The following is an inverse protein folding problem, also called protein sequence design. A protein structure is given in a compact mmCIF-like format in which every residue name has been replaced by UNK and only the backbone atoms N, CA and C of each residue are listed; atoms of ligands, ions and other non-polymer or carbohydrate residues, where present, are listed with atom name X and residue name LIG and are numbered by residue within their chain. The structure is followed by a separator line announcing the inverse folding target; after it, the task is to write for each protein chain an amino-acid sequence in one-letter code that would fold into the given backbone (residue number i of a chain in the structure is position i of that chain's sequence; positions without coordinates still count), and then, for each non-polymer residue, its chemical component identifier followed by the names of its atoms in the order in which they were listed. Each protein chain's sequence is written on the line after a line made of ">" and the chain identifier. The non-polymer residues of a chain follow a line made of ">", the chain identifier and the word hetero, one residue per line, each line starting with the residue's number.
data_IF_752352548226
#
_entry.id   IF_752352548226
#
_cell.length_a   1.000
_cell.length_b   1.000
_cell.length_c   1.000
_cell.angle_alpha   90.00
_cell.angle_beta   90.00
_cell.angle_gamma   90.00
#
_symmetry.space_group_name_H-M   'P 1'
#
loop_
_entity.id
_entity.type
_entity.pdbx_description
1 polymer ?
#
# COMPACT_ATOMS: atom_id res chain seq x y z
N UNK A 1 24.23 -23.76 32.58
CA UNK A 1 23.99 -23.63 31.34
C UNK A 1 23.69 -25.02 30.52
N UNK A 2 25.02 -26.00 30.94
CA UNK A 2 25.15 -27.21 29.91
C UNK A 2 23.96 -28.25 30.34
N UNK A 3 23.08 -28.25 31.77
CA UNK A 3 22.54 -28.82 31.80
C UNK A 3 21.07 -28.09 31.63
N UNK A 4 20.85 -27.16 31.57
CA UNK A 4 19.61 -26.87 31.26
C UNK A 4 19.33 -26.44 29.73
N UNK A 5 20.18 -26.80 28.77
CA UNK A 5 20.00 -26.94 27.43
C UNK A 5 20.13 -28.77 26.80
N UNK A 6 20.97 -29.09 27.77
CA UNK A 6 20.71 -30.85 27.20
C UNK A 6 19.15 -31.80 26.69
N UNK A 7 18.94 -31.53 25.44
CA UNK A 7 18.42 -32.31 24.94
C UNK A 7 17.01 -31.40 24.11
N UNK A 8 16.66 -30.03 24.67
CA UNK A 8 15.81 -29.27 24.23
C UNK A 8 16.36 -28.27 22.89
N UNK A 9 16.30 -29.10 21.51
CA UNK A 9 16.22 -28.10 20.13
C UNK A 9 15.59 -27.31 20.36
N UNK A 10 14.60 -26.94 20.66
CA UNK A 10 13.31 -26.04 20.45
C UNK A 10 13.74 -24.93 21.31
N UNK A 11 14.47 -25.27 22.34
CA UNK A 11 14.62 -24.10 23.63
C UNK A 11 15.92 -23.68 23.06
N UNK A 12 16.87 -24.68 22.51
CA UNK A 12 17.85 -23.65 22.07
C UNK A 12 17.86 -22.80 20.74
N UNK A 13 17.11 -23.52 19.76
CA UNK A 13 16.70 -22.60 18.78
C UNK A 13 15.84 -20.77 19.28
N UNK A 14 15.01 -20.77 20.16
CA UNK A 14 14.33 -20.03 20.90
C UNK A 14 15.76 -18.89 21.17
N UNK A 15 16.32 -19.34 22.01
CA UNK A 15 17.55 -18.34 22.78
C UNK A 15 18.60 -18.02 21.56
N UNK A 16 18.69 -18.69 20.30
CA UNK A 16 19.22 -18.35 19.49
C UNK A 16 18.78 -16.92 18.89
N UNK A 17 17.38 -17.00 18.32
CA UNK A 17 16.57 -16.45 17.70
C UNK A 17 16.57 -15.09 18.75
N UNK A 18 16.13 -15.27 20.04
CA UNK A 18 16.25 -13.74 20.38
C UNK A 18 17.38 -13.02 20.65
N UNK A 19 18.82 -14.17 20.63
CA UNK A 19 20.06 -13.12 20.60
C UNK A 19 20.02 -12.62 19.07
N UNK A 20 19.90 -13.62 17.91
CA UNK A 20 19.72 -12.90 16.52
C UNK A 20 19.22 -11.63 16.96
N UNK A 21 17.58 -11.14 17.81
CA UNK A 21 16.76 -10.48 17.53
C UNK A 21 17.34 -9.19 17.92
N UNK A 22 18.34 -9.24 19.31
CA UNK A 22 18.61 -8.01 20.23
C UNK A 22 19.94 -8.09 19.24
N UNK A 23 20.47 -8.32 18.35
CA UNK A 23 21.94 -8.07 18.06
C UNK A 23 22.07 -6.53 17.23
N UNK A 24 22.45 -5.39 17.68
CA UNK A 24 21.76 -4.38 17.33
C UNK A 24 22.66 -3.43 15.79
N UNK A 25 24.14 -4.85 15.55
CA UNK A 25 24.70 -3.99 14.43
C UNK A 25 24.39 -4.53 13.46
N UNK A 26 23.61 -6.01 13.20
CA UNK A 26 22.79 -6.53 12.04
C UNK A 26 21.42 -5.70 11.92
N UNK A 27 21.30 -5.29 10.83
CA UNK A 27 20.15 -4.71 10.11
C UNK A 27 19.17 -5.86 9.97
N UNK A 28 17.56 -5.43 9.82
CA UNK A 28 16.77 -6.49 10.03
C UNK A 28 16.58 -7.56 8.93
N UNK A 29 17.15 -7.23 7.66
CA UNK A 29 17.71 -8.13 6.73
C UNK A 29 18.60 -8.69 6.91
N UNK A 30 19.42 -8.54 7.30
CA UNK A 30 20.14 -9.76 7.63
C UNK A 30 20.13 -10.34 8.79
N UNK A 31 19.42 -10.18 10.01
CA UNK A 31 18.92 -11.09 11.07
C UNK A 31 17.87 -12.17 10.33
N UNK A 32 17.04 -11.39 9.43
CA UNK A 32 16.40 -12.59 8.55
C UNK A 32 16.67 -13.27 8.07
N UNK A 33 18.14 -13.06 7.56
CA UNK A 33 18.88 -14.22 6.17
C UNK A 33 19.86 -15.08 7.17
N UNK A 34 19.88 -14.80 8.45
CA UNK A 34 20.76 -15.75 9.21
C UNK A 34 19.67 -16.67 9.71
N UNK A 35 18.32 -16.03 9.99
CA UNK A 35 17.17 -16.88 10.43
C UNK A 35 17.30 -18.06 9.88
N UNK A 36 16.74 -17.73 8.33
CA UNK A 36 16.83 -18.67 6.99
C UNK A 36 17.89 -19.90 6.98
N UNK A 37 18.87 -19.00 6.63
CA UNK A 37 20.16 -19.95 7.53
C UNK A 37 20.16 -21.08 7.93
N UNK A 38 19.87 -20.58 9.29
CA UNK A 38 20.28 -21.17 10.49
C UNK A 38 19.06 -22.64 10.46
N UNK A 39 17.82 -21.84 10.26
CA UNK A 39 16.78 -23.21 10.05
C UNK A 39 16.86 -23.95 8.67
N UNK A 40 17.40 -23.55 7.55
CA UNK A 40 17.75 -24.62 6.24
C UNK A 40 19.26 -25.48 6.46
N UNK A 41 20.00 -25.12 7.73
CA UNK A 41 21.17 -25.94 7.83
C UNK A 41 20.60 -27.02 8.67
N UNK A 42 19.68 -26.63 9.76
CA UNK A 42 19.35 -27.49 10.66
C UNK A 42 18.40 -29.02 9.94
N UNK A 43 17.85 -28.45 9.23
CA UNK A 43 16.81 -29.49 7.73
C UNK A 43 17.71 -29.76 7.19
N UNK A 44 19.09 -29.55 6.86
CA UNK A 44 20.02 -30.54 5.77
C UNK A 44 20.73 -31.05 6.64
N UNK A 45 20.96 -30.62 7.90
CA UNK A 45 21.63 -31.74 8.65
C UNK A 45 20.87 -32.94 9.40
N UNK A 46 19.44 -32.83 8.98
CA UNK A 46 18.39 -33.57 10.11
C UNK A 46 18.23 -33.79 11.38
N UNK A 47 18.79 -32.24 11.95
CA UNK A 47 18.86 -32.20 12.95
C UNK A 47 16.79 -32.16 13.24
N UNK A 48 16.22 -31.29 12.65
CA UNK A 48 14.82 -30.90 12.25
C UNK A 48 14.31 -31.53 11.17
N UNK A 49 13.14 -32.10 11.08
CA UNK A 49 12.21 -32.32 9.70
C UNK A 49 11.59 -30.91 9.62
N UNK A 50 11.48 -31.23 8.48
CA UNK A 50 10.66 -29.74 7.09
C UNK A 50 9.36 -29.13 7.63
N UNK A 51 8.54 -30.26 8.28
CA UNK A 51 7.76 -29.68 9.28
C UNK A 51 7.57 -28.95 10.00
N UNK A 52 8.66 -29.08 11.03
CA UNK A 52 8.69 -28.38 12.19
C UNK A 52 9.83 -27.32 12.05
N UNK A 53 10.69 -27.03 10.59
CA UNK A 53 10.99 -26.16 10.66
C UNK A 53 10.45 -25.31 9.81
N UNK A 54 9.59 -25.64 9.18
CA UNK A 54 8.54 -24.51 8.67
C UNK A 54 7.45 -24.03 10.27
N UNK A 55 6.86 -24.35 10.93
CA UNK A 55 6.96 -24.08 12.12
C UNK A 55 7.88 -23.02 13.00
N UNK A 56 8.81 -23.52 12.98
CA UNK A 56 9.60 -22.61 13.62
C UNK A 56 9.85 -21.68 13.21
N UNK A 57 10.20 -21.37 11.96
CA UNK A 57 10.18 -20.04 11.21
C UNK A 57 8.91 -19.60 11.26
N UNK A 58 7.20 -19.83 11.11
CA UNK A 58 6.55 -19.12 11.28
C UNK A 58 6.39 -18.45 12.23
N UNK A 59 6.76 -19.11 13.43
CA UNK A 59 6.53 -18.40 14.87
C UNK A 59 8.00 -17.47 14.88
N UNK A 60 8.86 -17.80 14.49
CA UNK A 60 10.21 -16.79 14.97
C UNK A 60 10.27 -15.93 13.78
N UNK A 61 9.86 -15.82 12.71
CA UNK A 61 9.07 -14.46 11.86
C UNK A 61 7.89 -13.53 12.35
N UNK A 62 6.96 -14.28 12.72
CA UNK A 62 6.14 -13.47 13.99
C UNK A 62 6.52 -13.04 14.59
N UNK A 63 7.37 -13.92 15.27
CA UNK A 63 8.06 -13.05 17.02
C UNK A 63 8.76 -11.12 16.50
N UNK A 64 9.51 -11.83 15.66
CA UNK A 64 10.26 -10.58 14.81
C UNK A 64 9.34 -9.39 14.48
N UNK A 65 8.30 -10.11 13.82
CA UNK A 65 7.70 -8.37 12.90
C UNK A 65 6.74 -8.27 13.75
N UNK A 66 6.15 -9.05 14.71
CA UNK A 66 4.68 -8.44 15.72
C UNK A 66 5.19 -8.07 17.12
N UNK A 67 5.89 -8.48 18.00
CA UNK A 67 6.44 -8.98 19.03
C UNK A 67 7.62 -7.85 19.19
N UNK A 68 8.48 -8.28 18.76
CA UNK A 68 9.86 -7.92 19.21
C UNK A 68 10.22 -6.85 18.23
N UNK A 69 9.23 -5.71 17.26
CA UNK A 69 9.08 -4.73 16.55
C UNK A 69 10.04 -3.49 17.51
N UNK A 70 10.46 -2.61 17.13
CA UNK A 70 10.51 -1.37 17.92
C UNK A 70 9.51 -0.14 17.18
N UNK A 71 9.13 -0.09 16.16
CA UNK A 71 7.72 0.44 16.05
C UNK A 71 6.74 0.75 16.97
N UNK A 72 6.92 1.70 17.89
CA UNK A 72 5.82 1.60 18.64
C UNK A 72 4.30 2.45 18.15
N UNK A 73 4.40 2.99 16.88
CA UNK A 73 2.87 3.09 16.23
C UNK A 73 2.42 1.55 16.02
N UNK A 74 3.06 0.96 15.21
CA UNK A 74 2.71 -0.28 15.16
C UNK A 74 1.81 -0.79 16.23
N UNK A 75 2.33 -0.92 17.36
CA UNK A 75 1.51 -1.33 18.55
C UNK A 75 0.32 -0.30 18.70
N UNK A 76 0.01 0.82 18.51
CA UNK A 76 -0.97 1.53 18.25
C UNK A 76 -1.80 1.52 17.31
N UNK A 77 -1.30 0.67 16.23
CA UNK A 77 -2.30 1.09 15.11
C UNK A 77 -2.53 -0.12 14.85
N UNK A 78 -2.12 -1.36 14.90
CA UNK A 78 -2.22 -2.86 14.71
C UNK A 78 -2.75 -3.78 16.77
N UNK A 79 -3.62 -3.19 16.74
CA UNK A 79 -3.80 -3.59 18.17
C UNK A 79 -4.95 -5.26 17.82
N UNK A 80 -5.54 -4.91 16.61
CA UNK A 80 -6.82 -6.31 15.87
C UNK A 80 -5.03 -7.91 15.70
N UNK A 81 -5.26 -8.72 16.17
CA UNK A 81 -4.91 -10.05 15.94
C UNK A 81 -4.49 -10.46 15.05
N UNK A 82 -6.04 -10.32 14.08
CA UNK A 82 -5.96 -10.80 12.73
C UNK A 82 -5.07 -9.86 11.47
N UNK A 83 -5.41 -8.21 11.91
CA UNK A 83 -4.24 -7.58 11.27
C UNK A 83 -2.62 -7.54 11.42
N UNK A 84 -2.42 -7.97 13.00
CA UNK A 84 -1.13 -8.66 12.54
C UNK A 84 -0.94 -9.95 12.03
N UNK A 85 -1.51 -10.66 11.91
CA UNK A 85 -1.47 -11.66 10.94
C UNK A 85 -1.26 -11.70 9.25
N UNK A 86 -1.83 -10.98 9.19
CA UNK A 86 -2.05 -9.85 7.44
C UNK A 86 -0.80 -9.46 7.36
N UNK A 87 -0.27 -8.54 8.37
CA UNK A 87 0.60 -7.65 8.00
C UNK A 87 2.06 -8.62 7.94
N UNK A 88 2.20 -9.61 9.58
CA UNK A 88 3.29 -11.03 9.31
C UNK A 88 3.24 -11.33 7.95
N UNK A 89 2.07 -12.06 7.16
CA UNK A 89 2.20 -12.84 6.09
C UNK A 89 2.71 -11.58 5.09
N UNK A 90 1.84 -10.71 4.70
CA UNK A 90 2.29 -9.81 3.86
C UNK A 90 3.68 -9.34 3.97
N UNK A 91 4.66 -8.99 4.86
CA UNK A 91 6.08 -8.22 4.90
C UNK A 91 6.66 -9.75 4.89
N UNK A 92 6.66 -10.69 5.15
CA UNK A 92 7.17 -11.92 5.42
C UNK A 92 7.46 -12.40 3.67
N UNK A 93 6.25 -12.24 2.70
CA UNK A 93 6.14 -12.81 1.50
C UNK A 93 6.84 -11.89 0.56
N UNK A 94 6.37 -10.29 1.08
CA UNK A 94 6.27 -9.11 -0.36
C UNK A 94 8.17 -8.31 0.00
N UNK A 95 8.56 -8.70 1.06
CA UNK A 95 9.74 -7.92 1.81
C UNK A 95 10.69 -8.64 1.66
N UNK A 96 11.04 -10.14 2.70
CA UNK A 96 11.47 -11.08 2.90
C UNK A 96 11.41 -12.37 2.19
N UNK A 97 10.86 -12.96 0.97
CA UNK A 97 10.96 -13.78 -0.16
C UNK A 97 10.97 -14.86 1.11
N UNK A 98 9.54 -15.14 2.24
CA UNK A 98 9.09 -16.19 2.64
C UNK A 98 8.99 -17.46 2.01
N UNK A 99 8.19 -17.37 0.43
CA UNK A 99 7.65 -18.25 0.12
C UNK A 99 8.49 -19.06 -0.99
N UNK A 100 9.77 -18.23 -0.96
CA UNK A 100 10.97 -19.13 -1.52
C UNK A 100 11.38 -19.83 -0.16
N UNK A 101 11.97 -19.20 0.62
CA UNK A 101 12.13 -20.08 1.90
C UNK A 101 11.19 -21.74 2.49
N UNK A 102 10.36 -21.11 1.96
CA UNK A 102 9.12 -22.90 2.03
C UNK A 102 9.22 -23.67 0.69
N UNK A 103 9.83 -22.84 -0.25
CA UNK A 103 10.15 -23.95 -1.30
C UNK A 103 11.18 -24.40 -0.96
N UNK A 104 11.99 -23.89 -0.95
CA UNK A 104 13.67 -24.43 -0.32
C UNK A 104 13.63 -25.91 0.72
N UNK A 105 12.79 -25.64 1.52
CA UNK A 105 12.58 -26.61 2.56
C UNK A 105 11.70 -27.75 2.07
N UNK A 106 10.85 -27.37 1.31
CA UNK A 106 9.43 -28.66 0.85
C UNK A 106 10.27 -29.49 -0.14
N UNK A 107 11.16 -28.83 -1.33
CA UNK A 107 12.22 -29.64 -2.38
C UNK A 107 12.87 -30.53 -0.99
N UNK A 108 13.51 -30.55 -0.48
CA UNK A 108 14.18 -31.40 0.71
C UNK A 108 13.30 -32.75 0.90
N UNK A 109 12.09 -32.31 1.02
CA UNK A 109 11.31 -34.03 1.36
C UNK A 109 10.81 -34.39 0.24
N UNK A 110 11.17 -33.77 -0.89
CA UNK A 110 10.26 -34.96 -2.17
C UNK A 110 11.55 -36.12 -2.67
N UNK A 111 10.43 -37.18 -2.37
CA UNK A 111 11.28 -38.06 -2.96
C UNK A 111 10.05 -38.84 -4.19
N UNK A 112 10.95 -39.23 -4.95
CA UNK A 112 10.23 -39.74 -6.10
C UNK A 112 10.27 -41.65 -5.83
N UNK A 113 9.43 -41.79 -6.65
CA UNK A 113 9.33 -43.57 -6.23
C UNK A 113 10.17 -44.11 -7.34
N UNK A 114 10.44 -45.36 -7.12
CA UNK A 114 11.68 -46.37 -7.75
C UNK A 114 11.03 -46.50 -9.46
N UNK A 115 11.71 -46.48 -10.45
CA UNK A 115 12.93 -46.14 -10.60
C UNK A 115 13.25 -44.91 -10.12
N UNK A 116 12.38 -43.82 -10.28
CA UNK A 116 13.54 -42.39 -10.58
C UNK A 116 14.22 -41.53 -9.01
N UNK A 117 14.16 -42.37 -8.20
CA UNK A 117 14.58 -42.39 -6.76
C UNK A 117 16.27 -41.77 -6.70
N UNK A 118 17.09 -42.16 -7.97
CA UNK A 118 18.08 -41.34 -8.14
C UNK A 118 18.20 -40.06 -8.47
N UNK A 119 16.97 -39.28 -9.24
CA UNK A 119 16.77 -38.09 -9.26
C UNK A 119 16.62 -37.32 -7.90
N UNK A 120 16.37 -37.86 -7.00
CA UNK A 120 16.42 -37.23 -5.67
C UNK A 120 17.43 -36.27 -5.16
N UNK A 121 18.45 -36.18 -5.53
CA UNK A 121 19.75 -35.49 -5.32
C UNK A 121 19.58 -34.15 -6.07
N UNK A 122 19.05 -34.30 -7.25
CA UNK A 122 18.35 -33.02 -8.35
C UNK A 122 17.91 -32.05 -7.73
N UNK A 123 16.62 -32.60 -6.11
CA UNK A 123 16.30 -31.62 -5.72
C UNK A 123 16.89 -30.97 -4.45
N UNK A 124 17.54 -31.96 -3.66
CA UNK A 124 18.46 -30.99 -2.95
C UNK A 124 19.23 -30.36 -4.01
N UNK A 125 20.01 -30.41 -4.65
CA UNK A 125 20.38 -29.10 -5.45
C UNK A 125 19.61 -28.05 -5.93
N UNK A 126 18.29 -28.32 -6.40
CA UNK A 126 17.95 -27.14 -6.68
C UNK A 126 17.13 -26.49 -5.10
N UNK A 127 16.83 -27.12 -4.15
CA UNK A 127 16.63 -26.62 -3.24
C UNK A 127 18.24 -25.34 -2.72
N UNK A 128 19.17 -25.97 -2.95
CA UNK A 128 20.02 -24.94 -2.60
C UNK A 128 20.14 -23.96 -3.16
N UNK A 129 19.80 -24.41 -4.47
CA UNK A 129 19.67 -23.11 -5.41
C UNK A 129 18.70 -21.83 -5.23
N UNK A 130 17.36 -22.57 -4.84
CA UNK A 130 16.42 -21.39 -4.34
C UNK A 130 16.83 -20.60 -2.99
N UNK A 131 17.30 -21.63 -1.97
CA UNK A 131 17.97 -20.71 -0.66
C UNK A 131 18.61 -19.90 -1.29
N UNK A 132 19.60 -19.93 -1.82
CA UNK A 132 20.53 -19.02 -2.18
C UNK A 132 19.96 -17.42 -2.86
N UNK A 133 19.00 -17.93 -3.77
CA UNK A 133 17.97 -17.49 -4.20
C UNK A 133 17.26 -16.20 -3.97
N UNK A 134 16.75 -17.32 -2.43
CA UNK A 134 15.77 -16.69 -1.29
C UNK A 134 16.53 -15.77 -0.84
N UNK A 135 17.71 -15.36 -0.27
CA UNK A 135 18.72 -14.79 0.38
C UNK A 135 18.57 -13.91 -0.43
N UNK A 136 19.11 -13.76 -1.66
CA UNK A 136 19.39 -12.81 -2.39
C UNK A 136 18.50 -11.89 -2.15
N UNK A 137 17.62 -12.84 -2.48
CA UNK A 137 16.38 -11.19 -2.46
C UNK A 137 15.87 -10.51 -1.43
N UNK A 138 15.87 -11.31 -0.16
CA UNK A 138 15.98 -11.09 0.87
C UNK A 138 16.73 -9.74 1.30
N UNK A 139 18.26 -10.08 0.80
CA UNK A 139 19.31 -8.93 1.04
C UNK A 139 19.04 -7.92 0.20
N UNK A 140 18.53 -7.91 -0.78
CA UNK A 140 18.36 -6.94 -1.85
C UNK A 140 17.54 -5.81 -1.58
N UNK A 141 16.43 -6.21 -0.79
CA UNK A 141 15.09 -5.26 -0.06
C UNK A 141 14.83 -4.34 -1.91
N UNK A 142 14.42 -5.11 -2.63
CA UNK A 142 14.13 -4.17 -3.67
C UNK A 142 12.59 -3.70 -3.70
N UNK A 143 12.01 -4.17 -2.90
CA UNK A 143 10.74 -3.61 -2.31
C UNK A 143 10.64 -3.55 -0.48
N UNK A 144 10.14 -2.12 -0.06
CA UNK A 144 10.58 -1.86 1.14
C UNK A 144 9.18 -0.74 1.41
N UNK A 145 8.37 -1.11 2.49
CA UNK A 145 7.61 -0.47 3.09
C UNK A 145 8.20 0.74 4.06
N UNK A 146 7.92 1.94 4.81
CA UNK A 146 8.40 2.50 5.84
C UNK A 146 7.53 1.82 7.15
N UNK A 147 7.75 2.18 8.18
CA UNK A 147 7.51 2.26 9.36
C UNK A 147 6.04 2.50 9.93
N UNK A 148 4.94 1.92 10.58
CA UNK A 148 3.77 2.80 10.72
C UNK A 148 4.20 4.06 11.67
N UNK A 149 5.24 3.99 12.35
CA UNK A 149 5.71 5.59 12.82
C UNK A 149 5.98 6.52 11.61
N UNK A 150 6.97 6.19 10.77
CA UNK A 150 6.98 7.05 9.33
C UNK A 150 5.68 7.12 8.52
N UNK A 151 5.01 6.39 8.36
CA UNK A 151 3.97 6.90 7.70
C UNK A 151 3.14 7.76 8.64
N UNK A 152 2.73 7.19 10.21
CA UNK A 152 1.82 8.44 10.69
C UNK A 152 2.75 9.85 10.84
N UNK A 153 3.79 10.26 10.42
CA UNK A 153 4.33 11.16 10.54
C UNK A 153 3.78 12.66 9.66
N UNK A 154 2.95 11.98 8.58
CA UNK A 154 2.60 13.45 8.12
C UNK A 154 1.03 13.65 8.80
N UNK A 155 0.04 12.83 10.00
CA UNK A 155 -0.60 12.97 10.85
C UNK A 155 -0.18 14.24 12.11
N UNK A 156 1.18 13.67 12.39
CA UNK A 156 1.45 14.87 13.12
C UNK A 156 1.61 16.41 12.95
N UNK A 157 2.35 16.23 11.38
CA UNK A 157 2.39 17.72 10.61
C UNK A 157 1.21 18.02 10.66
N UNK A 158 0.35 17.54 10.43
CA UNK A 158 -1.31 18.14 10.19
C UNK A 158 -1.91 17.20 11.16
N UNK A 159 -1.99 17.83 12.53
CA UNK A 159 -2.99 17.39 13.18
C UNK A 159 -5.03 17.75 13.05
N UNK A 160 -5.28 16.90 13.11
CA UNK A 160 -6.50 16.60 12.43
C UNK A 160 -7.25 17.99 13.50
N UNK A 161 -7.22 18.14 14.75
CA UNK A 161 -7.40 19.33 15.89
C UNK A 161 -7.27 20.78 15.31
N UNK A 162 -6.52 20.79 14.56
CA UNK A 162 -5.81 21.85 13.81
C UNK A 162 -6.35 22.26 12.62
N UNK A 163 -7.29 21.54 12.17
CA UNK A 163 -7.85 22.07 10.56
C UNK A 163 -8.75 22.48 10.76
N UNK A 164 -9.48 23.58 9.85
CA UNK A 164 -10.23 24.43 9.56
C UNK A 164 -11.39 23.83 8.69
N UNK A 165 -12.23 23.18 8.99
CA UNK A 165 -13.60 22.40 8.20
C UNK A 165 -14.33 23.32 7.74
N UNK A 166 -13.59 24.28 7.16
CA UNK A 166 -14.72 24.64 6.39
C UNK A 166 -15.20 25.30 5.06
N UNK A 167 -16.14 25.80 4.27
CA UNK A 167 -16.68 25.74 3.09
C UNK A 167 -15.95 25.74 1.94
N UNK A 168 -14.62 26.37 1.71
CA UNK A 168 -13.83 26.06 1.14
C UNK A 168 -13.05 24.89 0.89
N UNK A 169 -12.70 24.22 2.02
CA UNK A 169 -12.46 22.75 2.18
C UNK A 169 -13.30 22.07 1.84
N UNK A 170 -14.35 22.37 2.01
CA UNK A 170 -15.45 21.05 1.41
C UNK A 170 -15.90 21.65 -0.40
N UNK A 171 -15.39 22.53 -0.79
CA UNK A 171 -15.64 22.61 -2.16
C UNK A 171 -14.03 22.09 -2.95
N UNK A 172 -12.99 22.20 -2.25
CA UNK A 172 -11.82 21.53 -3.07
C UNK A 172 -12.26 19.75 -2.59
N UNK A 173 -12.98 19.18 -1.66
CA UNK A 173 -13.16 17.91 -1.52
C UNK A 173 -14.17 17.36 -2.37
N UNK A 174 -14.82 18.60 -3.06
CA UNK A 174 -16.14 17.72 -3.48
C UNK A 174 -15.48 17.73 -4.68
N UNK A 175 -14.71 18.57 -5.26
CA UNK A 175 -13.65 18.48 -6.77
C UNK A 175 -13.21 17.28 -6.70
N UNK A 176 -12.02 16.97 -5.59
CA UNK A 176 -11.54 15.98 -5.88
C UNK A 176 -12.17 14.95 -5.94
N UNK A 177 -13.39 14.86 -5.18
CA UNK A 177 -14.14 13.25 -4.77
C UNK A 177 -14.53 13.01 -6.42
N UNK A 178 -15.56 14.14 -6.79
CA UNK A 178 -16.10 13.84 -8.09
C UNK A 178 -14.69 13.28 -9.71
N UNK A 179 -13.82 13.32 -9.23
CA UNK A 179 -12.89 13.29 -10.06
C UNK A 179 -12.43 11.79 -9.82
N UNK A 180 -12.00 11.77 -8.85
CA UNK A 180 -10.90 10.79 -8.63
C UNK A 180 -11.86 9.30 -7.86
N UNK A 181 -12.98 9.09 -7.18
CA UNK A 181 -13.80 8.47 -5.67
C UNK A 181 -15.00 9.09 -6.08
N UNK A 182 -16.02 9.23 -6.50
CA UNK A 182 -17.39 9.26 -6.48
C UNK A 182 -18.20 8.99 -5.14
N UNK A 183 -17.63 7.81 -4.64
CA UNK A 183 -18.63 7.04 -4.01
C UNK A 183 -17.29 7.05 -2.47
N UNK A 184 -16.56 7.92 -2.44
CA UNK A 184 -15.87 8.00 -1.07
C UNK A 184 -16.51 8.15 0.23
N UNK A 185 -17.86 9.54 0.17
CA UNK A 185 -18.68 9.68 1.33
C UNK A 185 -19.87 8.25 1.73
N UNK A 186 -20.21 7.60 0.58
CA UNK A 186 -21.21 6.66 0.60
C UNK A 186 -20.37 5.30 0.61
N UNK A 187 -19.16 5.62 1.35
CA UNK A 187 -18.74 4.01 1.37
C UNK A 187 -18.16 4.02 3.09
N UNK A 188 -18.69 3.31 3.29
CA UNK A 188 -18.27 2.34 4.71
C UNK A 188 -16.81 1.91 5.15
N UNK A 189 -16.14 1.74 3.91
CA UNK A 189 -14.72 0.87 3.55
C UNK A 189 -13.48 2.05 3.12
N UNK A 190 -12.55 1.87 3.23
CA UNK A 190 -11.46 2.42 2.39
C UNK A 190 -11.00 1.40 1.38
N UNK A 191 -11.26 0.61 0.92
CA UNK A 191 -10.99 0.13 -0.30
C UNK A 191 -12.47 0.08 -1.44
N UNK A 192 -11.83 -0.58 -2.32
CA UNK A 192 -12.79 -0.62 -3.44
C UNK A 192 -13.60 -2.38 -3.26
N UNK A 193 -12.91 -2.80 -2.29
CA UNK A 193 -13.64 -4.48 -1.96
C UNK A 193 -14.78 -4.44 -0.66
N UNK A 194 -15.42 -3.33 -1.18
CA UNK A 194 -16.76 -3.40 -0.18
C UNK A 194 -18.01 -4.29 -0.70
N UNK A 195 -18.52 -5.08 -0.09
CA UNK A 195 -19.21 -6.18 -0.67
C UNK A 195 -20.22 -5.33 -1.30
N UNK A 196 -21.11 -4.36 -0.83
CA UNK A 196 -21.62 -3.78 -1.47
C UNK A 196 -21.46 -3.27 -2.82
N UNK A 197 -20.29 -2.70 -3.36
CA UNK A 197 -19.76 -2.30 -4.14
C UNK A 197 -19.47 -2.96 -5.41
N UNK A 198 -19.12 -4.32 -4.42
CA UNK A 198 -18.36 -5.45 -5.63
C UNK A 198 -19.90 -5.70 -6.32
N UNK A 199 -20.93 -6.30 -5.68
CA UNK A 199 -22.20 -6.57 -6.23
C UNK A 199 -23.07 -5.50 -6.62
N UNK A 200 -22.43 -4.12 -6.56
CA UNK A 200 -22.80 -3.02 -7.17
C UNK A 200 -22.51 -2.84 -8.70
N UNK A 201 -21.37 -3.38 -8.78
CA UNK A 201 -20.59 -3.37 -9.84
C UNK A 201 -21.15 -4.65 -10.69
N UNK A 202 -21.15 -5.67 -10.02
CA UNK A 202 -21.28 -6.95 -11.00
C UNK A 202 -23.00 -6.30 -11.03
N UNK A 203 -23.19 -6.76 -10.50
CA UNK A 203 -25.29 -6.42 -10.66
C UNK A 203 -25.07 -5.93 -11.96
N UNK A 204 -24.41 -4.39 -12.18
CA UNK A 204 -25.05 -3.16 -13.45
C UNK A 204 -23.99 -3.76 -14.43
N UNK A 205 -23.01 -4.80 -14.20
CA UNK A 205 -22.49 -5.72 -15.45
C UNK A 205 -23.15 -7.04 -15.87
N UNK A 206 -24.20 -7.47 -15.05
CA UNK A 206 -24.89 -8.71 -15.19
C UNK A 206 -26.55 -8.28 -15.58
N UNK A 207 -26.99 -7.21 -15.28
CA UNK A 207 -27.96 -6.56 -15.94
C UNK A 207 -28.29 -6.27 -17.09
N UNK A 208 -26.85 -5.42 -17.51
CA UNK A 208 -26.66 -4.92 -19.03
C UNK A 208 -26.71 -6.67 -20.17
N UNK A 209 -26.67 -7.34 -19.72
CA UNK A 209 -26.32 -8.72 -20.57
C UNK A 209 -27.33 -9.59 -20.38
N UNK A 210 -28.09 -10.06 -21.60
CA UNK A 210 -29.23 -11.20 -21.59
C UNK A 210 -28.41 -11.97 -22.27
N UNK A 211 -28.11 -13.05 -21.18
CA UNK A 211 -27.78 -14.46 -22.18
C UNK A 211 -27.72 -15.86 -21.22
N UNK A 212 -28.11 -16.65 -21.38
CA UNK A 212 -28.22 -17.92 -20.17
C UNK A 212 -27.01 -18.72 -19.91
N UNK A 213 -25.71 -18.10 -19.69
CA UNK A 213 -24.31 -18.93 -18.74
C UNK A 213 -24.12 -18.17 -17.85
N UNK A 214 -24.78 -17.56 -16.78
CA UNK A 214 -24.62 -16.60 -15.64
C UNK A 214 -23.31 -17.27 -15.09
N UNK A 215 -23.07 -18.90 -14.99
CA UNK A 215 -21.63 -19.20 -14.06
C UNK A 215 -20.53 -18.82 -15.07
N UNK A 216 -20.38 -19.13 -16.51
CA UNK A 216 -19.34 -18.80 -17.14
C UNK A 216 -18.58 -17.29 -16.93
N UNK A 217 -19.85 -16.48 -17.14
CA UNK A 217 -19.92 -15.21 -17.36
C UNK A 217 -19.65 -14.69 -15.70
N UNK A 218 -20.26 -14.89 -14.75
CA UNK A 218 -19.77 -14.20 -13.32
C UNK A 218 -18.31 -15.07 -13.14
N UNK A 219 -17.88 -16.03 -13.69
CA UNK A 219 -15.97 -16.64 -13.98
C UNK A 219 -15.59 -15.35 -14.80
N UNK A 220 -15.79 -15.28 -16.23
CA UNK A 220 -15.45 -14.41 -17.17
C UNK A 220 -15.34 -12.49 -16.66
N UNK A 221 -16.85 -11.84 -15.86
CA UNK A 221 -16.70 -11.42 -15.33
C UNK A 221 -15.63 -10.67 -13.81
N UNK A 222 -15.18 -11.58 -12.96
CA UNK A 222 -14.40 -11.77 -12.08
C UNK A 222 -13.05 -11.76 -12.37
N UNK A 223 -12.33 -12.64 -13.30
CA UNK A 223 -11.41 -12.29 -14.16
C UNK A 223 -10.58 -11.35 -14.71
N UNK A 224 -12.38 -10.40 -15.61
CA UNK A 224 -12.00 -9.17 -16.04
C UNK A 224 -11.58 -7.99 -15.02
N UNK A 225 -12.13 -8.15 -13.75
CA UNK A 225 -12.43 -7.63 -12.35
C UNK A 225 -10.96 -7.35 -12.04
N UNK A 226 -10.70 -8.55 -11.75
CA UNK A 226 -8.92 -8.60 -11.67
C UNK A 226 -8.27 -8.19 -12.11
N UNK A 227 -8.43 -8.75 -13.67
CA UNK A 227 -7.25 -8.07 -14.45
C UNK A 227 -7.16 -6.61 -14.53
N UNK A 228 -8.52 -6.32 -14.69
CA UNK A 228 -8.71 -4.47 -14.48
C UNK A 228 -8.33 -3.66 -12.62
N UNK A 229 -8.40 -4.55 -11.76
CA UNK A 229 -7.61 -3.93 -10.62
C UNK A 229 -6.25 -4.01 -10.62
N UNK A 230 -5.60 -4.93 -11.51
CA UNK A 230 -4.27 -4.38 -11.58
C UNK A 230 -4.15 -4.24 -12.77
N UNK A 231 -4.70 -3.56 -13.53
CA UNK A 231 -4.46 -2.33 -15.08
C UNK A 231 -3.87 -1.06 -14.66
N UNK A 232 -3.07 -0.90 -15.45
CA UNK A 232 -2.48 0.50 -15.48
C UNK A 232 -3.79 2.09 -15.66
N UNK A 233 -3.93 1.26 -17.02
CA UNK A 233 -5.41 2.13 -17.48
C UNK A 233 -6.74 2.06 -16.84
N UNK A 234 -7.24 1.24 -15.84
CA UNK A 234 -8.59 1.37 -15.28
C UNK A 234 -8.37 1.86 -13.61
N UNK A 235 -8.53 2.82 -13.19
CA UNK A 235 -9.09 3.36 -11.78
C UNK A 235 -9.90 2.48 -10.67
N UNK A 236 -9.58 1.35 -10.30
CA UNK A 236 -10.27 1.01 -9.00
C UNK A 236 -9.52 1.00 -7.57
N UNK A 237 -8.00 2.04 -7.79
CA UNK A 237 -7.93 2.58 -6.57
C UNK A 237 -8.55 3.58 -6.06
N UNK A 238 -9.08 3.79 -4.82
CA UNK A 238 -9.91 4.91 -4.04
C UNK A 238 -8.58 6.00 -3.72
N UNK A 239 -9.13 7.12 -2.99
CA UNK A 239 -8.49 7.90 -2.24
C UNK A 239 -7.70 7.22 -1.22
N UNK A 240 -8.31 6.38 -0.75
CA UNK A 240 -7.47 5.94 0.47
C UNK A 240 -6.08 5.12 0.19
N UNK A 241 -6.64 4.48 -0.50
CA UNK A 241 -5.35 3.37 -1.20
C UNK A 241 -4.51 3.86 -2.36
N UNK A 242 -4.99 5.14 -2.81
CA UNK A 242 -3.64 6.03 -3.09
C UNK A 242 -2.68 6.74 -2.53
N UNK A 243 -3.55 6.80 -1.24
CA UNK A 243 -2.68 7.92 -0.38
C UNK A 243 -2.36 6.81 0.76
N UNK A 244 -1.96 5.59 1.08
CA UNK A 244 -1.29 4.72 1.84
C UNK A 244 -0.31 4.27 0.79
N UNK A 245 -0.33 4.77 -0.39
CA UNK A 245 0.32 3.85 -1.48
C UNK A 245 1.97 5.31 -0.98
N UNK A 246 1.14 6.31 -1.36
CA UNK A 246 1.76 7.63 -1.54
C UNK A 246 2.89 7.95 -0.06
N UNK A 247 2.18 7.29 1.25
CA UNK A 247 2.18 7.08 2.50
C UNK A 247 3.58 6.59 2.75
N UNK A 248 3.78 4.94 2.24
CA UNK A 248 4.51 3.80 2.86
C UNK A 248 4.99 3.24 2.12
N UNK A 249 5.47 3.85 0.09
CA UNK A 249 6.13 2.92 -0.35
C UNK A 249 7.65 3.67 -0.72
N UNK A 250 8.36 3.07 0.58
CA UNK A 250 9.83 3.55 0.59
C UNK A 250 10.68 3.56 -1.04
N UNK A 251 10.82 2.29 -1.39
CA UNK A 251 11.67 1.46 -2.48
C UNK A 251 10.65 0.38 -2.95
N UNK A 252 10.69 0.23 -4.85
CA UNK A 252 10.13 -0.55 -5.32
C UNK A 252 8.51 -0.22 -5.82
N UNK A 253 8.28 0.97 -6.18
CA UNK A 253 7.14 1.46 -6.52
C UNK A 253 7.10 0.68 -8.05
N UNK A 254 8.04 0.07 -8.96
CA UNK A 254 8.31 -0.36 -9.60
C UNK A 254 6.73 -1.87 -9.72
N UNK A 255 7.41 -2.64 -8.75
CA UNK A 255 6.58 -3.98 -8.35
C UNK A 255 5.47 -3.67 -7.99
N UNK A 256 4.32 -3.36 -9.50
CA UNK A 256 2.98 -3.56 -9.51
C UNK A 256 2.36 -4.27 -8.17
N UNK A 257 2.44 -5.87 -8.72
CA UNK A 257 1.24 -6.57 -7.80
C UNK A 257 1.41 -6.21 -6.35
N UNK A 258 3.10 -6.12 -5.92
CA UNK A 258 3.19 -6.30 -4.52
C UNK A 258 2.35 -4.94 -3.79
N UNK A 259 2.52 -3.81 -4.56
CA UNK A 259 1.89 -2.90 -4.27
C UNK A 259 0.59 -2.89 -4.18
N UNK A 260 -0.10 -3.32 -5.34
CA UNK A 260 -1.24 -3.08 -5.48
C UNK A 260 -2.17 -3.89 -4.29
N UNK A 261 -1.56 -5.24 -3.96
CA UNK A 261 -2.28 -5.59 -2.83
C UNK A 261 -1.75 -5.48 -1.32
N UNK A 262 -0.73 -4.71 -1.61
CA UNK A 262 -0.73 -3.80 -0.39
C UNK A 262 -1.38 -2.38 -0.25
N UNK A 263 -1.86 -1.76 -1.23
CA UNK A 263 -3.06 -0.81 -1.20
C UNK A 263 -4.61 -1.31 -0.54
N UNK A 264 -4.86 -2.47 -0.97
CA UNK A 264 -5.87 -3.02 -0.75
C UNK A 264 -5.95 -3.39 0.61
N UNK A 265 -5.18 -4.00 1.55
CA UNK A 265 -4.61 -4.32 2.92
C UNK A 265 -4.09 -3.03 3.89
N UNK A 266 -3.53 -2.67 3.39
CA UNK A 266 -2.87 -1.47 4.39
C UNK A 266 -4.06 -0.24 4.76
N UNK A 267 -4.56 -0.03 3.22
CA UNK A 267 -5.64 1.37 3.63
C UNK A 267 -6.89 0.94 4.72
N UNK A 268 -7.07 0.30 4.69
CA UNK A 268 -7.91 -0.53 5.78
C UNK A 268 -7.25 -0.45 7.38
N UNK A 269 -6.45 -1.14 7.08
CA UNK A 269 -5.49 -1.76 7.97
C UNK A 269 -5.06 -0.27 8.92
N UNK A 270 -4.18 0.46 8.54
CA UNK A 270 -3.82 1.85 8.80
C UNK A 270 -4.79 2.59 9.44
N UNK A 271 -5.47 3.31 8.09
CA UNK A 271 -6.46 4.41 8.62
C UNK A 271 -7.81 3.92 9.34
N UNK A 272 -7.90 2.28 9.89
CA UNK A 272 -9.23 1.95 10.97
C UNK A 272 -8.06 2.29 12.36
N UNK A 273 -6.67 2.17 12.06
CA UNK A 273 -6.21 2.31 13.51
C UNK A 273 -5.57 3.30 14.01
N UNK A 274 -5.80 4.40 12.81
CA UNK A 274 -5.55 5.62 13.10
C UNK A 274 -6.96 6.54 13.50
N UNK A 275 -8.19 6.40 12.98
CA UNK A 275 -9.37 6.21 13.59
C UNK A 275 -9.82 5.89 15.16
N UNK A 276 -9.65 4.58 15.19
CA UNK A 276 -9.70 3.97 16.47
C UNK A 276 -8.72 5.02 17.43
N UNK A 277 -8.07 4.83 16.97
CA UNK A 277 -6.68 5.81 18.44
C UNK A 277 -6.96 7.73 18.60
N UNK A 278 -7.59 8.01 17.27
CA UNK A 278 -8.44 9.20 17.99
C UNK A 278 -9.46 8.99 18.80
N UNK A 279 -10.68 7.77 18.24
CA UNK A 279 -11.33 8.12 19.38
C UNK A 279 -11.12 7.15 20.57
N UNK A 280 -10.19 6.39 20.79
CA UNK A 280 -9.65 6.74 22.26
C UNK A 280 -9.11 7.30 22.71
N UNK A 281 -8.09 8.58 22.26
CA UNK A 281 -7.55 9.59 22.33
C UNK A 281 -8.64 11.17 22.48
N UNK A 282 -9.87 10.60 22.30
CA UNK A 282 -11.33 11.95 22.31
C UNK A 282 -10.90 12.94 21.46
N UNK A 283 -10.32 12.41 20.47
CA UNK A 283 -9.42 14.06 19.86
C UNK A 283 -10.36 14.72 19.41
N UNK A 284 -10.66 16.59 19.32
CA UNK A 284 -11.43 16.81 18.99
C UNK A 284 -11.58 16.98 17.36
N UNK A 285 -12.47 17.07 16.94
CA UNK A 285 -12.88 17.32 15.17
C UNK A 285 -12.35 15.93 14.69
N UNK A 286 -12.96 14.48 15.46
CA UNK A 286 -12.83 13.32 15.23
C UNK A 286 -13.51 12.92 14.18
N UNK A 287 -14.68 13.50 14.32
CA UNK A 287 -16.16 12.73 13.35
C UNK A 287 -15.43 13.34 11.93
N UNK A 288 -14.99 14.63 11.99
CA UNK A 288 -14.71 14.85 10.13
C UNK A 288 -13.21 14.00 9.78
N UNK A 289 -13.08 12.75 10.95
CA UNK A 289 -11.88 11.68 9.98
C UNK A 289 -11.36 11.44 8.66
N UNK A 290 -12.74 11.40 7.68
CA UNK A 290 -12.65 10.89 6.42
C UNK A 290 -12.36 12.20 5.36
N UNK A 291 -13.19 13.38 5.87
CA UNK A 291 -12.34 14.77 5.67
C UNK A 291 -10.91 15.07 5.61
N UNK A 292 -10.59 14.91 7.12
CA UNK A 292 -9.31 14.97 7.11
C UNK A 292 -8.49 13.91 6.31
N UNK A 293 -8.62 12.91 6.27
CA UNK A 293 -8.13 12.05 4.75
C UNK A 293 -7.99 12.55 3.42
N UNK A 294 -8.52 13.16 3.15
CA UNK A 294 -8.71 14.38 1.78
C UNK A 294 -7.57 15.63 2.23
N UNK A 295 -8.18 16.53 2.81
CA UNK A 295 -6.64 16.93 3.81
C UNK A 295 -6.02 16.83 3.34
N UNK A 296 -4.92 15.65 3.96
CA UNK A 296 -3.98 14.53 3.77
C UNK A 296 -3.57 14.27 2.81
N UNK A 297 -4.47 14.19 1.77
CA UNK A 297 -4.10 13.77 0.41
C UNK A 297 -3.79 14.89 -0.23
N UNK A 298 -3.80 15.79 -0.27
CA UNK A 298 -3.50 17.51 -1.02
C UNK A 298 -1.96 17.35 -0.46
N UNK A 299 -1.24 16.98 0.87
CA UNK A 299 -0.22 17.19 1.29
C UNK A 299 0.55 16.47 0.99
N UNK A 300 0.28 15.46 0.14
CA UNK A 300 1.08 13.95 -0.26
C UNK A 300 0.66 13.48 -1.13
N UNK A 301 -0.31 13.46 -2.10
CA UNK A 301 -0.40 12.63 -3.41
C UNK A 301 0.71 13.86 -4.60
N UNK A 302 1.41 12.79 -5.65
CA UNK A 302 1.80 13.42 -6.63
C UNK A 302 0.64 13.93 -7.22
N UNK A 303 1.38 14.79 -8.37
CA UNK A 303 0.29 15.73 -9.26
C UNK A 303 0.90 15.55 -11.18
N UNK A 304 0.11 15.48 -12.23
CA UNK A 304 1.27 15.77 -12.99
C UNK A 304 0.45 16.39 -14.29
N UNK A 305 1.41 17.45 -14.62
CA UNK A 305 0.99 18.33 -15.51
C UNK A 305 1.53 18.70 -16.80
N UNK A 306 1.36 18.68 -17.46
CA UNK A 306 2.07 18.26 -18.97
C UNK A 306 3.02 17.10 -18.88
N UNK A 307 4.33 17.63 -19.00
CA UNK A 307 5.42 17.25 -18.93
C UNK A 307 5.78 16.71 -17.29
N UNK A 308 5.41 18.02 -16.41
CA UNK A 308 5.86 17.79 -15.33
C UNK A 308 5.31 17.08 -14.07
N UNK A 309 6.15 16.53 -13.18
CA UNK A 309 5.98 16.09 -12.13
C UNK A 309 5.95 16.65 -10.94
N UNK A 310 5.04 17.32 -10.07
CA UNK A 310 4.73 17.39 -8.60
C UNK A 310 5.03 16.30 -7.49
N UNK A 311 5.70 16.54 -6.52
CA UNK A 311 5.96 15.91 -5.18
C UNK A 311 5.04 15.86 -4.65
N UNK A 312 3.59 16.59 -4.58
CA UNK A 312 2.65 16.90 -3.89
C UNK A 312 2.03 17.60 -4.63
N UNK A 313 0.46 17.17 -4.54
CA UNK A 313 -0.69 18.11 -4.82
C UNK A 313 -0.40 19.63 -4.69
N UNK A 314 -0.31 20.43 -3.77
CA UNK A 314 -0.08 21.57 -3.48
C UNK A 314 1.08 22.20 -4.30
N UNK A 315 2.54 21.46 -4.35
CA UNK A 315 3.13 21.76 -5.13
C UNK A 315 3.10 22.53 -6.46
N UNK A 316 2.07 21.88 -7.21
CA UNK A 316 1.12 22.75 -8.16
C UNK A 316 1.13 24.18 -8.14
N UNK A 317 0.73 24.76 -7.24
CA UNK A 317 0.65 25.76 -7.10
C UNK A 317 1.60 26.73 -6.70
N UNK A 318 2.46 26.20 -6.12
CA UNK A 318 3.60 27.10 -5.85
C UNK A 318 4.77 26.73 -6.14
N UNK A 319 4.51 26.01 -7.66
CA UNK A 319 5.78 25.34 -8.08
C UNK A 319 7.27 25.30 -7.62
N UNK A 320 7.48 25.11 -6.26
CA UNK A 320 8.52 24.49 -5.61
C UNK A 320 8.73 23.24 -5.37
N UNK A 321 9.84 23.11 -5.86
CA UNK A 321 9.97 21.29 -5.92
C UNK A 321 10.56 20.77 -4.71
N UNK A 322 10.23 21.61 -3.70
CA UNK A 322 10.69 21.05 -2.02
C UNK A 322 10.13 20.45 -1.58
N UNK A 323 9.96 19.83 -0.61
CA UNK A 323 9.47 19.67 1.15
C UNK A 323 8.31 20.95 1.46
N UNK A 324 9.11 21.73 1.63
CA UNK A 324 8.59 22.82 2.10
C UNK A 324 7.42 23.77 1.31
N UNK A 325 6.19 23.06 1.17
CA UNK A 325 5.60 24.09 0.75
C UNK A 325 4.64 25.07 1.65
N UNK A 326 4.32 26.54 1.63
CA UNK A 326 3.67 27.08 2.63
C UNK A 326 2.48 27.70 2.68
N UNK A 327 1.96 27.17 0.94
CA UNK A 327 0.70 27.21 0.35
C UNK A 327 -0.13 25.92 0.94
N UNK A 328 -1.19 26.30 1.75
CA UNK A 328 -2.36 25.43 1.90
C UNK A 328 -3.95 25.54 1.19
N UNK A 329 -4.26 24.36 1.28
CA UNK A 329 -5.89 23.80 0.20
C UNK A 329 -6.45 25.37 0.00
N UNK A 330 -6.50 26.32 1.17
CA UNK A 330 -7.61 27.92 1.61
C UNK A 330 -7.13 28.70 0.89
N UNK A 331 -5.32 28.70 0.28
CA UNK A 331 -5.05 29.52 -0.74
C UNK A 331 -4.86 29.46 -2.30
N UNK A 332 -5.78 28.40 -2.44
CA UNK A 332 -5.50 28.04 -3.70
C UNK A 332 -7.40 28.44 -4.45
N UNK A 333 -7.22 28.81 -6.04
CA UNK A 333 -8.23 28.45 -6.18
C UNK A 333 -9.70 27.64 -6.46
N UNK A 334 -10.44 27.66 -6.71
CA UNK A 334 -11.26 26.03 -6.89
C UNK A 334 -11.13 25.93 -8.88
N UNK A 335 -10.75 26.29 -9.67
CA UNK A 335 -10.10 26.21 -10.75
C UNK A 335 -8.79 25.76 -10.73
N UNK A 336 -7.86 26.15 -9.72
CA UNK A 336 -6.55 25.19 -9.82
C UNK A 336 -6.49 24.42 -9.33
N UNK A 337 -7.70 23.93 -8.23
CA UNK A 337 -7.54 22.95 -7.86
C UNK A 337 -8.78 22.07 -8.53
N UNK A 338 -9.57 21.99 -9.42
CA UNK A 338 -10.36 21.65 -10.61
C UNK A 338 -8.74 20.86 -11.55
N UNK A 339 -7.90 21.48 -12.01
CA UNK A 339 -6.62 21.15 -12.72
C UNK A 339 -5.95 20.31 -12.43
N UNK A 340 -5.67 20.54 -11.22
CA UNK A 340 -4.65 20.01 -10.76
C UNK A 340 -5.04 18.13 -9.98
N UNK A 341 -6.26 18.31 -9.78
CA UNK A 341 -7.07 16.99 -9.52
C UNK A 341 -6.82 16.80 -11.46
N UNK A 342 -7.66 17.34 -12.12
CA UNK A 342 -7.54 16.71 -13.14
C UNK A 342 -6.08 15.98 -13.50
N UNK A 343 -4.85 16.99 -13.09
CA UNK A 343 -4.12 16.54 -13.11
C UNK A 343 -3.25 14.90 -12.72
N UNK A 344 -3.89 14.54 -11.69
CA UNK A 344 -3.78 13.24 -11.12
C UNK A 344 -3.98 11.69 -11.71
N UNK A 345 -4.81 12.20 -13.06
CA UNK A 345 -5.35 11.04 -13.85
C UNK A 345 -4.71 11.71 -15.54
N UNK A 346 -3.30 12.63 -15.20
CA UNK A 346 -3.34 13.01 -16.62
C UNK A 346 -4.25 14.02 -17.76
N UNK A 347 -5.15 13.98 -17.31
CA UNK A 347 -6.50 14.27 -18.19
C UNK A 347 -6.35 15.90 -18.31
N UNK A 348 -5.61 16.40 -17.53
CA UNK A 348 -5.89 17.89 -17.61
C UNK A 348 -5.29 18.55 -19.08
N UNK A 349 -4.15 17.85 -19.79
CA UNK A 349 -3.85 18.33 -20.77
C UNK A 349 -4.60 17.99 -22.10
N UNK A 350 -5.87 17.33 -21.25
CA UNK A 350 -6.80 16.88 -22.62
C UNK A 350 -8.13 18.35 -22.31
N UNK A 351 -7.77 18.91 -21.59
CA UNK A 351 -9.26 19.70 -21.27
C UNK A 351 -9.12 21.14 -22.27
N UNK A 352 -10.43 21.45 -22.99
CA UNK A 352 -10.39 22.43 -24.21
C UNK A 352 -11.48 22.48 -23.99
N UNK A 353 -11.95 24.33 -24.42
CA UNK A 353 -12.87 24.99 -24.40
C UNK A 353 -14.43 23.92 -24.87
N UNK A 354 -14.26 22.74 -25.74
CA UNK A 354 -14.97 22.36 -26.16
C UNK A 354 -15.44 21.07 -25.30
N UNK A 355 -14.77 20.74 -24.51
CA UNK A 355 -15.00 19.23 -23.19
C UNK A 355 -14.97 20.00 -21.63
N UNK A 356 -14.51 21.07 -21.66
CA UNK A 356 -14.75 21.45 -20.27
C UNK A 356 -16.00 21.06 -19.92
N UNK A 357 -17.51 21.75 -20.41
CA UNK A 357 -18.54 21.67 -19.92
C UNK A 357 -18.81 20.42 -19.41
N UNK A 358 -17.92 19.25 -20.06
CA UNK A 358 -18.56 17.90 -19.88
C UNK A 358 -17.89 17.15 -18.55
N UNK A 359 -16.86 17.85 -18.19
CA UNK A 359 -15.93 17.56 -16.71
C UNK A 359 -16.75 17.86 -15.46
N UNK A 360 -17.42 19.70 -15.66
CA UNK A 360 -17.64 20.14 -14.91
C UNK A 360 -18.85 19.67 -14.82
N UNK A 361 -20.13 19.12 -15.58
CA UNK A 361 -21.29 18.66 -15.06
C UNK A 361 -21.73 17.70 -13.98
N UNK A 362 -20.23 17.36 -13.96
CA UNK A 362 -19.81 16.16 -12.52
C UNK A 362 -19.23 16.90 -10.96
N UNK A 363 -19.55 17.90 -10.78
CA UNK A 363 -18.95 18.66 -9.89
C UNK A 363 -20.65 19.56 -9.46
N UNK A 364 -20.52 19.02 -8.55
CA UNK A 364 -22.13 19.88 -7.31
C UNK A 364 -21.75 20.56 -6.17
N UNK A 365 -22.62 21.44 -7.04
CA UNK A 365 -22.36 22.51 -5.76
C UNK A 365 -20.90 23.29 -5.44
N UNK A 366 -20.21 23.32 -6.23
CA UNK A 366 -18.94 24.67 -6.39
C UNK A 366 -18.94 25.01 -7.90
N UNK A 367 -18.52 26.66 -7.76
CA UNK A 367 -18.49 27.51 -9.01
C UNK A 367 -17.68 27.37 -9.55
N UNK A 368 -17.40 26.90 -10.49
CA UNK A 368 -15.97 26.49 -11.06
C UNK A 368 -16.37 27.07 -12.86
N UNK A 369 -15.76 28.79 -13.11
CA UNK A 369 -15.53 28.66 -14.54
C UNK A 369 -14.42 28.48 -15.43
N UNK A 370 -15.30 28.12 -16.72
CA UNK A 370 -15.04 26.99 -18.16
C UNK A 370 -13.38 28.08 -18.78
N UNK A 371 -14.34 29.58 -19.01
CA UNK A 371 -12.91 30.67 -19.49
C UNK A 371 -11.89 30.71 -18.56
N UNK A 372 -12.03 30.27 -16.90
CA UNK A 372 -10.69 31.03 -16.44
C UNK A 372 -9.96 29.26 -16.52
N UNK A 373 -10.79 28.82 -16.66
CA UNK A 373 -9.84 27.38 -16.25
C UNK A 373 -9.61 26.85 -17.67
N UNK A 374 -9.64 27.26 -18.66
CA UNK A 374 -9.52 27.36 -20.27
C UNK A 374 -8.08 28.20 -20.53
N UNK A 375 -8.47 29.48 -20.32
CA UNK A 375 -7.06 30.23 -19.77
C UNK A 375 -5.88 29.77 -18.88
N UNK A 376 -6.28 29.29 -17.93
CA UNK A 376 -5.28 28.62 -17.22
C UNK A 376 -4.49 26.82 -17.33
N UNK A 377 -4.97 26.41 -18.23
CA UNK A 377 -4.69 25.29 -19.12
C UNK A 377 -3.64 25.97 -19.93
N UNK A 378 -3.91 26.39 -20.90
CA UNK A 378 -3.26 27.21 -21.87
C UNK A 378 -2.42 28.20 -21.54
N UNK A 379 -2.58 28.60 -20.33
CA UNK A 379 -1.07 28.77 -19.82
C UNK A 379 0.04 28.01 -19.40
N UNK A 380 -0.32 27.08 -18.51
CA UNK A 380 0.36 25.88 -18.08
C UNK A 380 1.07 25.02 -19.34
N UNK A 381 0.27 25.26 -19.90
CA UNK A 381 1.09 24.68 -21.36
C UNK A 381 2.31 25.02 -22.50
N UNK A 382 2.40 26.55 -22.31
CA UNK A 382 3.53 27.00 -22.61
C UNK A 382 4.81 26.95 -21.88
N UNK A 383 5.61 26.43 -22.74
CA UNK A 383 7.37 26.52 -21.90
C UNK A 383 8.06 28.02 -22.85
N UNK A 384 9.12 28.43 -21.52
CA UNK A 384 9.26 28.07 -20.39
C UNK A 384 8.42 27.57 -19.02
N UNK A 385 8.16 27.32 -18.12
CA UNK A 385 7.18 27.19 -16.83
C UNK A 385 7.49 27.83 -16.10
N UNK A 386 6.98 29.91 -16.22
CA UNK A 386 7.70 31.21 -15.20
C UNK A 386 6.31 30.63 -14.58
N UNK A 387 6.36 30.75 -13.17
CA UNK A 387 5.40 31.17 -11.82
C UNK A 387 4.07 30.31 -11.88
N UNK A 388 3.63 30.75 -10.98
CA UNK A 388 2.29 30.13 -10.57
C UNK A 388 1.22 30.56 -11.12
N UNK A 389 1.01 29.42 -12.34
CA UNK A 389 -0.39 29.24 -12.71
C UNK A 389 -1.48 29.08 -12.83
N UNK A 390 -1.55 27.97 -10.95
CA UNK A 390 -2.62 27.56 -10.61
C UNK A 390 -3.16 28.61 -9.54
N UNK A 391 -2.89 30.15 -9.97
CA UNK A 391 -3.31 31.01 -8.69
C UNK A 391 -4.64 32.03 -9.42
#
# INVERSE_FOLDING_TARGET
>A
MENLFNENIIFIFFFAMIAIYNYSDLKEYQRMTIIYISVYALTVLNIIGVKLAVLLLVISLFCFFEIFTSDEMKFKILINPIYKIIDFLYISFSQYAFGGMCCSLLMLRIKLPEPLSEQDVVFKILSFLFIVWTLTVALQQKFVIHTFGEMYKIFTYFPINKIEFNEKLDEACTILISIEDKMYFKRKAYTFLSPSYIIGVLKNKISTQQGSRKIVNVFSTGNRFIRNIFDESRGYSTIPMQLVRSLDIKRGYNYKYRRKIFEILYSRIFFRGIERMLNEDQVAQREYFKKYLLYIYFHKVNTFLGDATFSKFLNAFDMTYNKKNNKDIYDCTNEGIFIACMGLSRRATYITKENIDYYLQGIDNVELDSDIICGMVKRMMDKPYEGNYLK
#
